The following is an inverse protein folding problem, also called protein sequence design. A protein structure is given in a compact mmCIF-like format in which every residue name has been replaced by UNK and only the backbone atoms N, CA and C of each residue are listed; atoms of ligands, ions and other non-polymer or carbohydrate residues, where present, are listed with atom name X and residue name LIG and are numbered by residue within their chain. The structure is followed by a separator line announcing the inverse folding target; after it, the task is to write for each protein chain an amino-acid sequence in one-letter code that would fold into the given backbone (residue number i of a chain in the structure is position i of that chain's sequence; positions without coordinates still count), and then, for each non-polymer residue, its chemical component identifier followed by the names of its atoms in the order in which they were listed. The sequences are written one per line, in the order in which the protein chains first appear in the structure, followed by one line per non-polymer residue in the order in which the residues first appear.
data_IF_031975449410
#
_entry.id   IF_031975449410
#
_cell.length_a   1.000
_cell.length_b   1.000
_cell.length_c   1.000
_cell.angle_alpha   90.00
_cell.angle_beta   90.00
_cell.angle_gamma   90.00
#
_symmetry.space_group_name_H-M   'P 1'
#
loop_
_entity.id
_entity.type
_entity.pdbx_description
1 polymer ?
#
# COMPACT_ATOMS: atom_id res chain seq x y z
N UNK A 1 -18.37 22.17 -3.69
CA UNK A 1 -17.25 21.78 -4.11
C UNK A 1 -17.13 20.27 -5.07
N UNK A 2 -17.67 20.14 -6.18
CA UNK A 2 -18.11 19.03 -6.77
C UNK A 2 -17.96 19.44 -8.68
N UNK A 3 -18.12 20.54 -8.92
CA UNK A 3 -17.64 20.61 -10.50
C UNK A 3 -16.37 20.58 -11.05
N UNK A 4 -15.19 20.83 -10.24
CA UNK A 4 -13.50 20.61 -10.44
C UNK A 4 -13.39 19.47 -10.38
N UNK A 5 -13.80 18.27 -9.63
CA UNK A 5 -13.71 17.18 -9.31
C UNK A 5 -14.35 16.28 -10.61
N UNK A 6 -15.23 16.56 -11.49
CA UNK A 6 -15.80 15.61 -12.39
C UNK A 6 -15.08 16.23 -13.70
N UNK A 7 -14.56 17.84 -14.01
CA UNK A 7 -13.79 18.16 -14.58
C UNK A 7 -12.31 17.04 -14.68
N UNK A 8 -11.49 17.21 -13.75
CA UNK A 8 -10.44 16.79 -13.47
C UNK A 8 -10.63 15.23 -14.13
N UNK A 9 -11.44 14.41 -13.86
CA UNK A 9 -11.45 13.01 -14.04
C UNK A 9 -12.06 12.90 -16.05
N UNK A 10 -13.05 13.47 -15.91
CA UNK A 10 -13.06 13.70 -17.14
C UNK A 10 -11.90 13.73 -18.26
N UNK A 11 -11.56 14.81 -18.01
CA UNK A 11 -9.73 15.01 -18.52
C UNK A 11 -9.07 13.80 -18.86
N UNK A 12 -8.89 13.10 -17.06
CA UNK A 12 -8.21 12.19 -17.46
C UNK A 12 -8.59 10.95 -17.85
N UNK A 13 -9.80 11.05 -18.48
CA UNK A 13 -10.62 9.51 -18.75
C UNK A 13 -9.89 10.19 -20.70
N UNK A 14 -10.47 11.08 -20.72
CA UNK A 14 -10.30 11.63 -22.22
C UNK A 14 -8.97 11.72 -22.68
N UNK A 15 -8.04 11.87 -21.90
CA UNK A 15 -6.61 11.68 -22.30
C UNK A 15 -6.20 10.48 -22.37
N UNK A 16 -6.30 9.47 -21.62
CA UNK A 16 -6.49 8.44 -21.82
C UNK A 16 -6.84 7.18 -23.01
N UNK A 17 -8.23 7.92 -23.25
CA UNK A 17 -9.25 7.32 -24.56
C UNK A 17 -8.48 7.94 -26.31
N UNK A 18 -8.22 8.90 -26.01
CA UNK A 18 -7.29 9.61 -27.03
C UNK A 18 -5.74 9.28 -27.24
N UNK A 19 -4.84 8.65 -26.27
CA UNK A 19 -4.20 8.39 -26.83
C UNK A 19 -3.38 7.14 -25.49
N UNK A 20 -3.51 5.43 -26.25
CA UNK A 20 -3.57 4.70 -25.55
C UNK A 20 -2.46 4.37 -25.20
N UNK A 21 -1.34 5.09 -25.67
CA UNK A 21 0.62 4.92 -25.51
C UNK A 21 0.79 5.16 -24.41
N UNK A 22 -0.01 6.51 -23.94
CA UNK A 22 0.44 7.07 -22.56
C UNK A 22 0.44 6.17 -21.41
N UNK A 23 1.43 5.42 -20.77
CA UNK A 23 0.95 5.07 -19.58
C UNK A 23 1.66 6.34 -18.32
N UNK A 24 0.25 5.89 -17.56
CA UNK A 24 0.36 7.10 -16.52
C UNK A 24 1.23 6.30 -15.00
N UNK A 25 2.26 7.43 -14.84
CA UNK A 25 3.32 7.21 -13.72
C UNK A 25 3.65 8.23 -12.88
N UNK A 26 3.42 7.63 -11.34
CA UNK A 26 3.08 7.82 -10.45
C UNK A 26 4.48 8.19 -10.04
N UNK A 27 4.98 9.73 -10.11
CA UNK A 27 5.74 10.86 -9.36
C UNK A 27 5.81 11.31 -7.76
N UNK A 28 6.40 11.10 -6.74
CA UNK A 28 6.82 11.80 -5.70
C UNK A 28 7.02 13.37 -6.34
N UNK A 29 6.59 13.94 -5.59
CA UNK A 29 6.86 15.71 -6.22
C UNK A 29 8.57 16.03 -5.11
N UNK A 30 8.90 15.58 -4.30
CA UNK A 30 9.94 15.89 -3.95
C UNK A 30 10.70 15.20 -2.81
N UNK A 31 9.83 14.40 -2.09
CA UNK A 31 10.55 13.60 -1.29
C UNK A 31 8.95 12.14 -1.00
N UNK A 32 9.37 10.80 -0.57
CA UNK A 32 8.08 9.93 -0.74
C UNK A 32 7.83 10.01 1.02
N UNK A 33 8.79 10.90 1.63
CA UNK A 33 8.51 10.31 3.21
C UNK A 33 6.84 11.19 3.64
N UNK A 34 6.05 12.17 2.70
CA UNK A 34 4.45 12.32 2.85
C UNK A 34 3.99 11.14 2.48
N UNK A 35 4.17 10.11 1.41
CA UNK A 35 3.30 8.82 1.39
C UNK A 35 4.22 8.04 2.40
N UNK A 36 5.31 7.58 2.66
CA UNK A 36 5.67 6.93 3.77
C UNK A 36 4.57 7.34 5.16
N UNK A 37 4.47 8.82 5.60
CA UNK A 37 3.78 8.97 6.75
C UNK A 37 2.45 8.83 6.89
N UNK A 38 2.01 8.88 5.77
CA UNK A 38 0.99 8.69 5.44
C UNK A 38 0.44 7.25 5.47
N UNK A 39 0.88 6.67 4.93
CA UNK A 39 0.79 4.76 5.49
C UNK A 39 0.66 4.71 6.68
N UNK A 40 2.42 4.99 7.54
CA UNK A 40 1.73 4.85 8.53
C UNK A 40 0.77 5.17 9.56
N UNK A 41 0.25 6.11 9.10
CA UNK A 41 -0.69 6.83 9.63
C UNK A 41 -2.21 6.18 9.46
N UNK A 42 -2.29 5.82 8.04
CA UNK A 42 -3.26 4.75 8.11
C UNK A 42 -3.70 3.73 8.44
N UNK A 43 -2.27 2.83 8.44
CA UNK A 43 -2.09 1.46 9.43
C UNK A 43 -2.25 1.47 10.76
N UNK A 44 -1.88 2.60 11.52
CA UNK A 44 -2.30 3.02 12.77
C UNK A 44 -3.51 2.78 12.94
N UNK A 45 -4.50 3.46 12.12
CA UNK A 45 -5.91 3.43 12.39
C UNK A 45 -7.06 2.51 12.12
N UNK A 46 -6.49 1.97 11.45
CA UNK A 46 -6.86 -0.04 11.29
C UNK A 46 -7.72 -0.79 12.44
N UNK A 47 -6.69 -0.51 13.33
CA UNK A 47 -6.99 -1.87 13.90
C UNK A 47 -6.06 -1.29 15.31
N UNK A 48 -6.50 -1.45 16.62
CA UNK A 48 -6.31 -1.47 17.81
C UNK A 48 -5.23 -2.62 18.46
N UNK A 49 -3.81 -2.31 17.93
CA UNK A 49 -3.14 -3.38 19.11
C UNK A 49 -2.76 -3.44 20.09
N UNK A 50 -1.81 -4.80 20.98
CA UNK A 50 -1.85 -4.54 21.93
C UNK A 50 -0.44 -4.42 22.13
N UNK A 51 0.14 -3.35 23.32
CA UNK A 51 1.22 -3.03 23.64
C UNK A 51 2.72 -3.68 24.13
N UNK A 52 1.48 -5.27 24.22
CA UNK A 52 2.71 -6.36 25.36
C UNK A 52 3.77 -6.96 23.65
N UNK A 53 5.10 -7.31 24.13
CA UNK A 53 5.50 -7.46 23.67
C UNK A 53 6.21 -9.35 23.90
N UNK A 54 5.54 -10.16 23.59
CA UNK A 54 5.19 -11.63 23.95
C UNK A 54 6.30 -12.45 23.33
N UNK A 55 6.44 -11.62 22.19
CA UNK A 55 7.45 -13.21 21.30
C UNK A 55 8.73 -12.24 21.01
N UNK A 56 9.67 -13.31 20.63
CA UNK A 56 11.06 -12.70 20.23
C UNK A 56 11.30 -11.55 19.23
N UNK A 57 10.70 -12.22 18.02
CA UNK A 57 10.85 -11.34 16.87
C UNK A 57 10.43 -10.03 16.79
N UNK A 58 9.53 -10.11 18.15
CA UNK A 58 9.10 -8.50 18.72
C UNK A 58 9.78 -7.40 18.90
N UNK A 59 11.05 -8.08 19.80
CA UNK A 59 11.85 -7.05 19.96
C UNK A 59 12.77 -7.10 18.82
N UNK A 60 13.05 -7.39 18.00
CA UNK A 60 13.33 -7.00 16.73
C UNK A 60 12.72 -6.06 15.65
N UNK A 61 11.63 -6.01 16.00
CA UNK A 61 10.53 -4.83 14.89
C UNK A 61 11.28 -3.52 15.11
N UNK A 62 11.62 -2.74 13.99
CA UNK A 62 12.40 -1.35 15.12
C UNK A 62 10.52 -0.75 14.88
N UNK A 63 10.68 0.60 15.32
CA UNK A 63 9.05 1.29 15.21
C UNK A 63 8.72 1.41 13.66
N UNK A 64 7.35 1.24 13.73
CA UNK A 64 6.27 1.08 12.37
C UNK A 64 6.96 2.15 11.56
N UNK A 65 7.58 3.66 11.61
CA UNK A 65 7.83 4.56 10.58
C UNK A 65 8.88 4.13 9.84
N UNK A 66 10.05 3.36 10.94
CA UNK A 66 11.38 2.88 10.31
C UNK A 66 11.34 1.88 9.61
N UNK A 67 10.53 1.20 10.14
CA UNK A 67 10.08 -0.31 9.60
C UNK A 67 9.81 -0.11 7.67
N UNK A 68 8.86 0.94 7.80
CA UNK A 68 7.89 1.02 6.66
C UNK A 68 8.66 1.81 5.58
N UNK A 69 9.87 2.73 6.15
CA UNK A 69 10.73 3.37 5.10
C UNK A 69 11.56 2.22 4.92
N UNK A 70 12.30 1.30 5.97
CA UNK A 70 13.27 0.40 5.42
C UNK A 70 12.58 -0.29 4.18
N UNK A 71 11.58 -1.06 4.44
CA UNK A 71 11.23 -1.84 3.35
C UNK A 71 10.89 -1.10 2.11
N UNK A 72 10.19 0.19 2.06
CA UNK A 72 10.10 0.77 0.95
C UNK A 72 11.34 1.02 0.05
N UNK A 73 12.02 1.50 0.89
CA UNK A 73 13.91 1.67 0.12
C UNK A 73 14.80 0.17 -0.26
N UNK A 74 14.49 -0.75 0.63
CA UNK A 74 15.03 -1.77 0.77
C UNK A 74 14.70 -2.74 -0.44
N UNK A 75 13.70 -2.57 -0.85
CA UNK A 75 12.90 -3.63 -1.39
C UNK A 75 12.53 -2.65 -3.04
N UNK A 76 13.02 -1.32 -3.01
CA UNK A 76 12.58 -0.91 -4.30
C UNK A 76 11.32 -0.50 -4.45
N UNK A 77 9.77 -0.69 -3.90
CA UNK A 77 8.86 -0.40 -4.12
C UNK A 77 8.91 0.95 -4.52
N UNK A 78 7.99 0.85 -5.55
CA UNK A 78 6.79 2.32 -6.44
C UNK A 78 6.19 2.86 -5.17
N UNK A 79 5.47 4.07 -5.43
CA UNK A 79 4.87 4.92 -4.92
C UNK A 79 3.64 4.25 -5.88
N UNK A 80 3.43 3.79 -6.74
CA UNK A 80 2.07 2.65 -7.33
C UNK A 80 1.44 1.67 -6.26
N UNK A 81 2.77 0.62 -5.91
CA UNK A 81 2.96 -0.45 -5.19
C UNK A 81 2.49 0.22 -3.86
N UNK A 82 2.72 1.22 -2.87
CA UNK A 82 2.15 1.88 -2.08
C UNK A 82 0.68 2.43 -2.35
N UNK A 83 0.43 3.42 -3.01
CA UNK A 83 -0.81 3.43 -3.24
C UNK A 83 -2.35 2.36 -3.64
N UNK A 84 -1.50 1.32 -4.01
CA UNK A 84 -2.69 0.04 -3.98
C UNK A 84 -2.35 -0.18 -3.06
N UNK A 85 -1.55 -0.84 -2.34
CA UNK A 85 -1.33 -1.10 -0.91
C UNK A 85 -2.78 -0.41 0.33
N UNK A 86 -2.84 0.83 -0.05
CA UNK A 86 -3.52 1.39 0.67
C UNK A 86 -4.88 1.83 0.18
N UNK A 87 -4.96 1.50 -0.41
CA UNK A 87 -6.50 1.23 -1.27
C UNK A 87 -6.85 -0.34 -0.91
N UNK A 88 -5.78 -1.17 -0.70
CA UNK A 88 -6.14 -2.73 -0.55
C UNK A 88 -6.54 -2.57 1.30
N UNK A 89 -5.66 -1.71 2.09
CA UNK A 89 -5.74 -1.79 3.36
C UNK A 89 -7.39 -1.00 3.92
N UNK A 90 -7.81 -0.06 2.79
CA UNK A 90 -9.17 0.81 3.28
C UNK A 90 -10.28 -0.31 2.84
N UNK A 91 -9.93 -1.31 1.86
CA UNK A 91 -11.25 -2.13 1.25
C UNK A 91 -10.93 -3.66 2.67
N UNK A 92 -9.97 -3.49 3.97
CA UNK A 92 -9.16 -4.82 4.44
C UNK A 92 -10.42 -3.41 6.12
N UNK A 93 -9.88 -2.61 5.87
CA UNK A 93 -10.87 -1.75 7.32
C UNK A 93 -12.39 -2.13 6.79
N UNK A 94 -12.78 -2.02 5.55
CA UNK A 94 -14.44 -2.25 5.84
C UNK A 94 -15.15 -3.80 6.13
N UNK A 95 -14.33 -4.51 5.93
CA UNK A 95 -14.19 -6.10 6.11
C UNK A 95 -14.15 -6.38 7.14
N UNK A 96 -13.27 -6.13 8.47
CA UNK A 96 -12.84 -6.08 9.39
C UNK A 96 -14.25 -5.85 10.53
N UNK A 97 -14.25 -6.95 11.51
CA UNK A 97 -15.48 -6.14 12.29
C UNK A 97 -15.33 -4.75 13.29
N UNK A 98 -15.62 -4.50 13.55
CA UNK A 98 -15.80 -2.94 14.33
C UNK A 98 -14.97 -2.83 15.89
N UNK A 99 -14.65 -4.32 16.18
CA UNK A 99 -13.81 -4.16 17.02
C UNK A 99 -12.80 -5.19 17.09
N UNK A 100 -11.57 -4.90 15.94
CA UNK A 100 -10.74 -6.13 15.46
C UNK A 100 -9.81 -5.64 16.45
N UNK A 101 -9.08 -6.19 16.95
CA UNK A 101 -8.28 -6.06 17.82
C UNK A 101 -6.29 -6.78 17.26
N UNK A 102 -5.53 -6.29 17.76
CA UNK A 102 -4.28 -7.23 17.07
C UNK A 102 -3.49 -7.11 18.22
N UNK A 103 -2.41 -8.52 17.93
CA UNK A 103 -0.81 -8.49 18.59
C UNK A 103 0.04 -6.81 18.54
N UNK A 104 1.15 -6.91 19.05
CA UNK A 104 2.14 -6.04 18.81
C UNK A 104 1.96 -5.68 17.36
N UNK A 105 2.57 -7.06 16.65
CA UNK A 105 3.24 -6.89 15.51
C UNK A 105 1.98 -6.94 14.79
N UNK A 106 0.94 -6.55 14.69
CA UNK A 106 -0.22 -7.27 13.83
C UNK A 106 -0.41 -5.71 12.60
N UNK A 107 0.46 -4.46 12.75
CA UNK A 107 0.27 -3.73 11.74
C UNK A 107 0.85 -3.93 10.87
N UNK A 108 2.41 -4.42 11.41
CA UNK A 108 4.01 -4.69 10.47
C UNK A 108 3.43 -5.85 9.08
N UNK A 109 2.17 -6.93 9.89
CA UNK A 109 1.89 -8.29 9.26
C UNK A 109 0.87 -7.42 8.43
N UNK A 110 0.32 -6.28 8.92
CA UNK A 110 -0.55 -5.77 7.82
C UNK A 110 0.27 -4.68 6.29
N UNK A 111 0.90 -3.91 6.84
CA UNK A 111 1.59 -3.56 5.79
C UNK A 111 2.36 -4.41 4.93
N UNK A 112 2.95 -5.78 5.36
CA UNK A 112 3.68 -6.75 4.21
C UNK A 112 2.67 -7.63 3.60
N UNK A 113 1.81 -7.48 4.23
CA UNK A 113 0.47 -8.60 3.61
C UNK A 113 0.44 -7.77 2.07
N UNK A 114 -0.06 -6.27 2.58
CA UNK A 114 -0.77 -5.67 1.52
C UNK A 114 0.30 -4.70 0.68
N UNK A 115 1.44 -4.60 1.09
CA UNK A 115 2.97 -4.52 -0.25
C UNK A 115 2.99 -5.82 -0.74
N UNK A 116 3.00 -7.13 -0.32
CA UNK A 116 3.04 -8.17 -1.11
C UNK A 116 1.52 -8.18 -2.24
N UNK A 117 0.68 -8.26 -1.90
CA UNK A 117 -0.73 -8.26 -2.63
C UNK A 117 -0.47 -7.29 -3.45
N UNK A 118 -0.20 -5.80 -3.42
CA UNK A 118 -0.04 -4.94 -4.22
C UNK A 118 1.13 -5.46 -5.53
N UNK A 119 2.15 -5.37 -5.24
CA UNK A 119 3.33 -5.82 -5.73
C UNK A 119 3.09 -6.97 -6.82
N UNK A 120 2.47 -8.23 -6.30
CA UNK A 120 2.09 -9.17 -7.34
C UNK A 120 0.85 -8.75 -8.02
N UNK A 121 0.17 -7.91 -8.09
CA UNK A 121 -0.75 -7.23 -8.85
C UNK A 121 -0.37 -6.37 -9.53
N UNK A 122 0.43 -5.53 -9.41
CA UNK A 122 1.57 -4.81 -10.39
C UNK A 122 2.42 -5.37 -11.48
N UNK A 123 2.89 -6.21 -10.55
CA UNK A 123 4.92 -6.60 -11.13
C UNK A 123 4.19 -8.19 -11.95
N UNK A 124 4.68 -8.71 -13.44
CA UNK A 124 4.46 -9.45 -13.40
C UNK A 124 6.06 -10.63 -13.13
N UNK A 125 6.81 -10.09 -13.21
CA UNK A 125 7.74 -10.97 -12.45
C UNK A 125 8.11 -10.87 -10.78
N UNK A 126 7.08 -10.43 -10.06
CA UNK A 126 7.58 -10.71 -8.53
C UNK A 126 8.99 -10.52 -7.66
N UNK A 127 9.43 -9.47 -7.87
CA UNK A 127 10.69 -8.90 -7.70
C UNK A 127 10.51 -7.80 -6.44
N UNK A 128 9.72 -7.28 -6.38
CA UNK A 128 9.39 -6.75 -5.19
C UNK A 128 8.95 -7.71 -4.10
N UNK A 129 8.51 -8.71 -4.51
CA UNK A 129 7.85 -9.93 -3.48
C UNK A 129 8.86 -10.92 -2.50
N UNK A 130 9.78 -11.10 -3.91
CA UNK A 130 11.53 -11.32 -3.27
C UNK A 130 11.73 -10.55 -2.53
N UNK A 131 12.16 -9.59 -2.65
CA UNK A 131 13.21 -8.66 -2.19
C UNK A 131 12.45 -8.27 -1.13
N UNK A 132 10.88 -8.18 -0.57
CA UNK A 132 10.27 -8.30 0.95
C UNK A 132 10.45 -9.51 1.50
N UNK A 133 10.82 -10.87 0.73
CA UNK A 133 10.44 -11.83 1.68
C UNK A 133 12.26 -11.66 2.39
N UNK A 134 12.95 -11.51 1.81
CA UNK A 134 14.53 -11.29 2.24
C UNK A 134 14.48 -10.75 2.86
N UNK A 135 14.47 -9.17 2.59
CA UNK A 135 14.60 -7.94 3.73
C UNK A 135 14.14 -8.64 5.48
N UNK A 136 12.57 -9.19 5.31
CA UNK A 136 12.24 -9.06 6.83
C UNK A 136 12.36 -10.93 7.29
N UNK A 137 13.22 -11.42 6.60
CA UNK A 137 13.44 -12.69 7.26
C UNK A 137 14.31 -13.01 8.50
N UNK A 138 15.13 -11.75 8.94
CA UNK A 138 14.87 -12.28 10.43
C UNK A 138 14.08 -12.36 11.47
N UNK A 139 12.59 -11.69 10.90
CA UNK A 139 11.68 -11.37 11.62
C UNK A 139 10.58 -12.44 11.29
N UNK A 140 10.40 -12.76 10.27
CA UNK A 140 9.10 -13.67 9.76
C UNK A 140 9.69 -14.43 8.85
N UNK A 141 9.31 -15.75 9.18
CA UNK A 141 9.43 -17.03 8.12
C UNK A 141 8.79 -17.03 6.70
N UNK A 142 9.64 -18.04 6.02
CA UNK A 142 8.70 -17.60 4.47
C UNK A 142 6.99 -18.25 4.83
N UNK A 143 6.84 -19.25 5.51
CA UNK A 143 5.34 -19.40 5.78
C UNK A 143 4.80 -18.16 6.56
N UNK A 144 5.31 -17.81 7.33
CA UNK A 144 4.29 -16.81 8.00
C UNK A 144 3.69 -15.91 7.25
N UNK A 145 4.71 -15.06 6.33
CA UNK A 145 4.80 -13.80 5.04
C UNK A 145 3.76 -14.36 4.48
N UNK A 146 3.30 -15.68 3.78
CA UNK A 146 2.36 -16.77 3.09
C UNK A 146 0.90 -16.35 3.94
N UNK A 147 0.89 -16.95 5.15
CA UNK A 147 0.12 -16.92 5.90
C UNK A 147 -0.77 -15.73 6.14
N UNK A 148 0.21 -14.66 5.98
CA UNK A 148 -0.14 -12.89 6.06
C UNK A 148 -0.80 -12.65 4.89
N UNK A 149 -0.32 -12.76 3.94
CA UNK A 149 -1.23 -12.64 2.42
C UNK A 149 -2.25 -13.51 2.15
N UNK A 150 -2.28 -15.11 2.63
CA UNK A 150 -3.34 -15.72 2.19
C UNK A 150 -4.52 -15.11 3.51
N UNK A 151 -4.23 -14.61 4.43
CA UNK A 151 -5.03 -14.14 5.63
C UNK A 151 -5.73 -12.83 5.06
N UNK A 152 -5.00 -11.68 4.46
CA UNK A 152 -5.55 -10.66 3.98
C UNK A 152 -6.09 -10.75 3.06
N UNK A 153 -6.03 -11.33 1.87
CA UNK A 153 -6.66 -12.04 0.70
C UNK A 153 -8.10 -12.40 0.88
N UNK A 154 -8.20 -13.70 2.33
CA UNK A 154 -9.20 -13.70 2.87
C UNK A 154 -10.63 -12.93 3.10
N UNK A 155 -10.03 -11.75 4.31
CA UNK A 155 -9.96 -10.28 4.30
C UNK A 155 -10.85 -9.68 3.37
N UNK A 156 -10.34 -9.75 2.44
CA UNK A 156 -10.78 -8.98 1.29
C UNK A 156 -11.32 -9.41 0.48
N UNK A 157 -11.91 -11.11 0.60
CA UNK A 157 -12.98 -11.76 -0.30
C UNK A 157 -11.91 -11.59 -1.81
N UNK A 158 -11.01 -11.34 -2.18
CA UNK A 158 -10.15 -11.45 -3.59
C UNK A 158 -10.71 -10.01 -4.12
N UNK A 159 -11.60 -8.95 -3.77
CA UNK A 159 -11.26 -7.69 -4.07
C UNK A 159 -9.92 -7.10 -4.60
N UNK A 160 -9.68 -7.61 -5.26
CA UNK A 160 -8.06 -6.83 -5.72
C UNK A 160 -8.18 -6.10 -6.78
N UNK A 161 -9.21 -6.40 -7.74
CA UNK A 161 -8.63 -5.22 -8.90
C UNK A 161 -9.17 -3.73 -8.75
N UNK A 162 -8.32 -3.01 -8.81
CA UNK A 162 -7.48 -1.99 -9.05
C UNK A 162 -7.60 -1.31 -10.08
N UNK A 163 -7.73 -0.19 -11.11
CA UNK A 163 -8.28 0.18 -12.53
C UNK A 163 -7.38 1.62 -11.89
N UNK A 164 -6.97 2.01 -13.49
CA UNK A 164 -5.90 3.48 -13.25
C UNK A 164 -6.62 4.47 -12.57
N UNK A 165 -8.44 4.35 -12.98
CA UNK A 165 -9.13 5.62 -12.53
C UNK A 165 -9.52 5.54 -10.93
N UNK A 166 -9.97 4.45 -10.34
CA UNK A 166 -9.63 4.10 -8.98
C UNK A 166 -7.95 4.74 -7.74
N UNK A 167 -6.98 4.26 -8.84
CA UNK A 167 -5.58 4.74 -8.25
C UNK A 167 -5.65 6.40 -8.71
N UNK A 168 -6.06 6.99 -9.63
CA UNK A 168 -6.03 8.71 -9.62
C UNK A 168 -6.90 9.07 -8.60
N UNK A 169 -8.21 8.35 -8.47
CA UNK A 169 -9.56 9.11 -7.57
C UNK A 169 -8.77 8.92 -6.10
N UNK A 170 -8.21 7.90 -5.71
CA UNK A 170 -7.64 7.81 -4.14
C UNK A 170 -6.44 8.76 -4.03
N UNK A 171 -5.13 9.20 -5.60
CA UNK A 171 -4.25 9.86 -5.36
C UNK A 171 -5.04 11.56 -4.90
N UNK A 172 -6.01 11.92 -5.66
CA UNK A 172 -7.19 13.04 -6.10
C UNK A 172 -7.44 13.30 -4.61
N UNK A 173 -8.36 11.80 -4.01
CA UNK A 173 -9.15 12.67 -2.96
C UNK A 173 -7.79 12.76 -1.66
N UNK A 174 -6.53 12.29 -1.74
CA UNK A 174 -5.51 12.19 -0.36
C UNK A 174 -4.03 13.19 -0.95
N UNK A 175 -4.58 13.86 -1.85
CA UNK A 175 -3.72 14.56 -2.76
C UNK A 175 -2.49 15.49 -1.50
N UNK A 176 -3.14 16.10 -0.64
CA UNK A 176 -2.47 17.02 0.12
C UNK A 176 -1.82 16.22 1.26
N UNK A 177 -2.38 14.80 1.81
CA UNK A 177 -1.26 14.43 2.27
C UNK A 177 -0.71 13.41 1.84
N UNK A 178 -0.29 12.64 0.51
CA UNK A 178 0.24 11.82 0.03
C UNK A 178 1.42 12.37 -1.31
N UNK A 179 1.83 13.90 -0.90
CA UNK A 179 2.86 14.27 -1.58
C UNK A 179 2.87 14.35 -3.10
N UNK A 180 1.84 13.23 -4.15
CA UNK A 180 2.09 12.67 -4.96
C UNK A 180 1.87 13.95 -6.41
N UNK A 181 2.41 13.38 -7.38
CA UNK A 181 1.85 13.96 -8.66
C UNK A 181 1.56 12.78 -9.72
N UNK A 182 0.47 12.68 -10.34
CA UNK A 182 0.09 12.20 -11.54
C UNK A 182 1.19 12.55 -12.85
N UNK A 183 1.89 11.65 -13.40
CA UNK A 183 2.26 12.59 -14.77
C UNK A 183 2.32 11.07 -16.08
N UNK A 184 1.30 11.78 -16.71
CA UNK A 184 1.35 10.52 -18.32
C UNK A 184 2.91 10.41 -18.77
N UNK A 185 3.30 10.00 -19.25
CA UNK A 185 4.52 9.19 -19.69
C UNK A 185 4.34 8.91 -21.54
N UNK A 186 4.94 9.37 -22.55
CA UNK A 186 4.97 8.62 -23.73
C UNK A 186 5.91 7.10 -23.49
N UNK A 187 5.41 6.30 -23.79
CA UNK A 187 6.30 4.71 -23.96
C UNK A 187 7.15 4.94 -24.78
#
# INVERSE_FOLDING_TARGET
MTTSTLSDIHQFSTILHNDPSLSPSLKVRHSPDPLLSYTVSNIHNLVLCSKEQRYYHHRLLPGLPSFVRHIYFRCRLTPSVLVVALIYLERLKRNLPSQAQGEYDTHYKLFLAAVLVASKFLEDCNTHAASIFKAVSPVYTPRELKEMERSFLGVLKFDLYVDLMEMYQYIYDHQDALGLELRFQQS
#
